data_IF_263308911529
#
_entry.id   IF_263308911529
#
_cell.length_a   1.000
_cell.length_b   1.000
_cell.length_c   1.000
_cell.angle_alpha   90.00
_cell.angle_beta   90.00
_cell.angle_gamma   90.00
#
_symmetry.space_group_name_H-M   'P 1'
#
loop_
_entity.id
_entity.type
_entity.pdbx_description
1 polymer ?
#
# COMPACT_ATOMS: atom_id res chain seq x y z
N UNK A 1 8.18 17.80 6.84
CA UNK A 1 9.62 17.41 6.15
C UNK A 1 10.13 17.85 4.73
N UNK A 2 10.59 17.97 4.69
CA UNK A 2 11.32 18.56 3.20
C UNK A 2 11.26 17.37 2.19
N UNK A 3 10.57 17.57 0.70
CA UNK A 3 10.20 16.33 -0.21
C UNK A 3 11.48 16.61 -1.26
N UNK A 4 12.46 15.62 -1.23
CA UNK A 4 13.30 15.73 -1.95
C UNK A 4 12.64 15.27 -3.64
N UNK A 5 12.97 15.65 -4.56
CA UNK A 5 13.02 16.03 -6.38
C UNK A 5 12.71 13.94 -6.62
N UNK A 6 13.63 13.20 -6.17
CA UNK A 6 12.99 12.02 -6.57
C UNK A 6 11.67 11.52 -5.69
N UNK A 7 11.10 11.86 -4.71
CA UNK A 7 10.12 11.57 -3.83
C UNK A 7 8.82 12.06 -4.29
N UNK A 8 9.41 13.11 -4.90
CA UNK A 8 7.90 14.07 -5.64
C UNK A 8 7.83 13.14 -6.99
N UNK A 9 8.80 13.06 -7.38
CA UNK A 9 8.66 12.36 -8.82
C UNK A 9 8.04 10.71 -8.84
N UNK A 10 8.58 10.04 -7.76
CA UNK A 10 7.65 8.87 -7.46
C UNK A 10 6.16 8.70 -6.92
N UNK A 11 5.98 9.63 -6.09
CA UNK A 11 4.44 10.06 -6.02
C UNK A 11 3.68 9.88 -6.95
N UNK A 12 4.33 11.37 -7.86
CA UNK A 12 3.85 11.32 -9.13
C UNK A 12 3.33 10.60 -9.98
N UNK A 13 4.42 9.70 -10.49
CA UNK A 13 4.59 8.81 -11.23
C UNK A 13 2.97 7.38 -10.42
N UNK A 14 3.40 7.37 -9.35
CA UNK A 14 2.23 6.84 -8.97
C UNK A 14 1.28 6.69 -8.48
N UNK A 15 0.32 8.48 -8.51
CA UNK A 15 -1.02 9.54 -8.74
C UNK A 15 -1.21 8.90 -10.54
N UNK A 16 0.11 9.11 -11.32
CA UNK A 16 -0.29 8.78 -12.67
C UNK A 16 -0.83 7.30 -12.93
N UNK A 17 -0.48 6.19 -12.44
CA UNK A 17 -1.08 4.77 -12.75
C UNK A 17 -2.47 4.91 -12.33
N UNK A 18 -2.80 5.47 -10.84
CA UNK A 18 -3.70 5.23 -10.14
C UNK A 18 -5.07 5.58 -11.03
N UNK A 19 -4.76 7.01 -11.36
CA UNK A 19 -5.68 8.02 -12.50
C UNK A 19 -5.47 7.16 -14.58
N UNK A 20 -4.53 6.43 -14.62
CA UNK A 20 -4.56 5.78 -15.95
C UNK A 20 -5.12 4.92 -16.01
N UNK A 21 -5.61 4.09 -14.47
CA UNK A 21 -6.21 2.69 -14.33
C UNK A 21 -7.81 3.57 -14.63
N UNK A 22 -8.20 4.70 -13.66
CA UNK A 22 -9.61 5.07 -13.91
C UNK A 22 -9.75 5.17 -15.45
N UNK A 23 -9.45 6.13 -16.13
CA UNK A 23 -9.06 6.57 -17.64
C UNK A 23 -9.45 5.23 -18.31
N UNK A 24 -8.36 4.51 -18.31
CA UNK A 24 -8.78 3.11 -19.34
C UNK A 24 -10.00 2.74 -19.06
N UNK A 25 -10.42 2.26 -17.48
CA UNK A 25 -12.22 1.50 -17.69
C UNK A 25 -12.77 2.65 -17.50
N UNK A 26 -12.99 4.00 -17.59
CA UNK A 26 -13.95 4.79 -17.64
C UNK A 26 -14.30 4.87 -19.33
N UNK A 27 -13.22 4.88 -20.72
CA UNK A 27 -13.01 4.95 -21.61
C UNK A 27 -13.61 3.49 -22.16
N UNK A 28 -13.73 2.01 -21.79
CA UNK A 28 -14.22 0.80 -21.69
C UNK A 28 -16.05 0.65 -21.20
N UNK A 29 -16.55 1.31 -20.58
CA UNK A 29 -17.48 1.70 -20.02
C UNK A 29 -17.93 2.63 -20.64
N UNK A 30 -17.62 3.65 -20.62
CA UNK A 30 -18.43 4.98 -21.98
C UNK A 30 -18.77 4.45 -23.18
N UNK A 31 -17.70 3.55 -23.75
CA UNK A 31 -18.34 3.19 -24.72
C UNK A 31 -19.01 2.26 -25.24
N UNK A 32 -19.55 1.43 -24.37
CA UNK A 32 -20.47 0.57 -24.02
C UNK A 32 -21.92 1.79 -23.59
N UNK A 33 -21.77 2.56 -23.19
CA UNK A 33 -23.18 3.72 -22.74
C UNK A 33 -23.28 4.04 -23.81
N UNK A 34 -22.81 4.54 -24.78
CA UNK A 34 -22.67 4.98 -25.88
C UNK A 34 -23.36 4.60 -26.87
N UNK A 35 -22.64 3.27 -27.00
CA UNK A 35 -22.82 2.57 -28.12
C UNK A 35 -23.88 1.37 -28.24
N UNK A 36 -24.30 0.78 -27.01
CA UNK A 36 -25.18 -0.37 -26.73
C UNK A 36 -26.41 0.28 -26.11
N UNK A 37 -26.23 1.26 -25.65
CA UNK A 37 -27.39 1.92 -24.78
C UNK A 37 -27.73 1.55 -23.83
N UNK A 38 -27.05 0.87 -23.17
CA UNK A 38 -26.67 -0.02 -22.24
C UNK A 38 -26.53 0.54 -20.77
N UNK A 39 -27.43 1.04 -20.29
CA UNK A 39 -27.18 2.08 -19.18
C UNK A 39 -26.47 1.40 -18.00
N UNK A 40 -26.89 0.05 -17.58
CA UNK A 40 -26.49 -0.83 -16.34
C UNK A 40 -24.97 -0.89 -15.93
N UNK A 41 -23.79 -0.48 -17.28
CA UNK A 41 -22.49 -0.24 -16.70
C UNK A 41 -22.42 1.30 -16.28
N UNK A 42 -23.36 2.49 -15.85
CA UNK A 42 -23.53 3.35 -15.13
C UNK A 42 -22.95 2.90 -13.52
N UNK A 43 -23.53 1.93 -13.20
CA UNK A 43 -23.32 1.19 -12.03
C UNK A 43 -21.83 0.67 -11.46
N UNK A 44 -20.85 0.51 -12.45
CA UNK A 44 -19.34 0.36 -12.88
C UNK A 44 -19.20 1.15 -12.14
N UNK A 45 -19.68 2.41 -13.29
CA UNK A 45 -18.74 4.03 -12.75
C UNK A 45 -18.90 4.60 -11.66
N UNK A 46 -20.47 4.41 -11.25
CA UNK A 46 -20.43 5.17 -10.01
C UNK A 46 -19.93 4.43 -8.66
N UNK A 47 -19.58 2.86 -8.74
CA UNK A 47 -18.72 2.70 -7.95
C UNK A 47 -16.96 2.26 -8.39
N UNK A 48 -16.68 2.57 -9.34
CA UNK A 48 -15.16 2.64 -9.29
C UNK A 48 -14.73 4.31 -8.89
N UNK A 49 -15.34 5.49 -8.97
CA UNK A 49 -15.22 6.89 -8.96
C UNK A 49 -14.61 6.99 -7.35
N UNK A 50 -15.92 6.40 -6.53
CA UNK A 50 -15.17 6.19 -4.78
C UNK A 50 -14.33 5.57 -4.73
N UNK A 51 -14.24 4.43 -5.24
CA UNK A 51 -12.69 3.75 -4.78
C UNK A 51 -12.02 4.13 -5.11
N UNK A 52 -11.33 5.11 -6.82
CA UNK A 52 -10.27 5.72 -6.92
C UNK A 52 -9.98 6.67 -5.44
N UNK A 53 -11.18 7.26 -5.75
CA UNK A 53 -11.12 8.35 -4.24
C UNK A 53 -10.25 7.82 -2.88
N UNK A 54 -10.95 6.87 -2.75
CA UNK A 54 -10.44 6.07 -1.40
C UNK A 54 -9.02 5.43 -1.59
N UNK A 55 -8.37 4.89 -2.76
CA UNK A 55 -7.23 4.74 -3.16
C UNK A 55 -6.57 5.74 -3.20
N UNK A 56 -6.68 7.35 -3.44
CA UNK A 56 -6.13 7.98 -3.93
C UNK A 56 -5.62 8.83 -2.01
N UNK A 57 -7.00 8.75 -1.38
CA UNK A 57 -6.63 9.17 0.12
C UNK A 57 -5.81 8.23 0.79
N UNK A 58 -5.42 7.34 0.56
CA UNK A 58 -5.24 6.41 1.71
C UNK A 58 -3.66 5.97 1.04
N UNK A 59 -3.24 6.30 -0.33
CA UNK A 59 -1.89 6.54 -0.38
C UNK A 59 -1.38 8.22 -0.15
N UNK A 60 -2.20 8.60 -0.05
CA UNK A 60 -1.98 10.39 0.26
C UNK A 60 -1.64 10.03 1.26
N UNK A 61 -2.34 9.56 2.64
CA UNK A 61 -1.76 9.63 3.57
C UNK A 61 -0.95 8.35 4.50
N UNK A 62 -0.57 7.23 3.50
CA UNK A 62 0.97 6.97 3.57
C UNK A 62 1.68 7.68 3.21
N UNK A 63 2.36 8.20 2.40
CA UNK A 63 3.19 9.30 2.03
C UNK A 63 3.57 10.01 2.83
N UNK A 64 2.56 10.56 3.91
CA UNK A 64 2.56 12.02 4.65
C UNK A 64 2.59 11.59 6.06
N UNK A 65 2.55 10.04 6.41
CA UNK A 65 2.02 9.87 7.38
C UNK A 65 3.75 9.92 8.36
N UNK A 66 3.77 10.14 9.73
CA UNK A 66 5.34 9.55 10.22
C UNK A 66 5.14 8.15 10.51
N UNK A 67 5.93 7.44 10.08
CA UNK A 67 6.11 5.99 10.06
C UNK A 67 6.51 5.64 12.21
N UNK A 68 6.48 6.07 12.30
CA UNK A 68 7.64 6.54 14.27
C UNK A 68 8.67 6.67 14.04
N UNK A 69 8.82 7.81 13.72
CA UNK A 69 10.63 8.20 13.89
C UNK A 69 10.40 8.60 15.20
N UNK A 70 11.95 8.05 15.72
CA UNK A 70 12.72 7.89 17.30
C UNK A 70 13.10 9.21 16.99
N UNK A 71 12.78 9.95 18.44
CA UNK A 71 13.82 11.02 18.56
C UNK A 71 15.19 10.75 18.76
N UNK A 72 15.48 12.31 18.95
CA UNK A 72 17.11 11.82 19.80
C UNK A 72 16.69 11.52 20.89
N UNK A 73 17.69 10.25 21.71
CA UNK A 73 16.99 9.66 23.20
C UNK A 73 18.57 9.67 23.87
N UNK A 74 19.00 10.32 24.75
CA UNK A 74 20.36 10.66 25.42
C UNK A 74 20.18 8.97 26.49
N UNK A 75 21.42 8.36 27.25
CA UNK A 75 20.98 7.48 28.10
C UNK A 75 20.29 7.88 29.55
N UNK A 76 20.59 9.20 29.64
CA UNK A 76 20.07 10.18 31.00
C UNK A 76 18.78 9.53 31.25
N UNK A 77 18.41 10.05 29.56
CA UNK A 77 16.44 9.99 29.47
C UNK A 77 15.83 9.09 29.77
N UNK A 78 16.42 7.76 29.27
CA UNK A 78 16.22 5.85 29.52
C UNK A 78 16.16 5.76 30.97
N UNK A 79 17.01 6.35 31.51
CA UNK A 79 17.04 6.07 32.83
C UNK A 79 17.26 4.56 33.40
N UNK A 80 15.87 4.22 34.29
CA UNK A 80 15.74 2.94 34.29
C UNK A 80 15.09 1.99 33.69
N UNK A 81 15.11 2.02 32.03
CA UNK A 81 14.59 1.25 31.22
C UNK A 81 15.91 1.29 30.18
N UNK A 82 17.03 1.07 31.03
CA UNK A 82 18.05 1.36 29.61
C UNK A 82 17.80 -0.31 28.87
N UNK A 83 17.94 -1.75 29.83
CA UNK A 83 17.84 -3.04 29.06
C UNK A 83 16.61 -2.95 27.89
N UNK A 84 16.17 -1.72 27.65
CA UNK A 84 15.11 -2.16 26.28
C UNK A 84 15.68 -1.28 25.45
N UNK A 85 16.68 -0.70 25.58
CA UNK A 85 17.48 0.26 24.51
C UNK A 85 18.70 -0.14 23.97
N UNK A 86 18.78 0.20 22.47
CA UNK A 86 20.31 0.14 21.83
C UNK A 86 20.86 1.17 21.75
N UNK A 87 21.88 1.02 21.32
CA UNK A 87 22.49 2.35 20.96
C UNK A 87 22.69 2.27 18.76
N UNK A 88 22.22 3.32 18.50
CA UNK A 88 22.18 3.35 17.04
C UNK A 88 23.40 4.09 16.38
N UNK A 89 24.51 3.75 16.32
CA UNK A 89 25.98 4.85 15.71
C UNK A 89 25.11 5.65 14.83
N UNK A 90 24.81 5.77 13.97
CA UNK A 90 24.71 6.30 12.73
C UNK A 90 23.20 7.52 12.76
N UNK A 91 22.62 7.55 14.17
CA UNK A 91 22.12 8.58 14.68
C UNK A 91 23.00 8.92 16.06
N UNK A 92 23.69 8.84 16.39
CA UNK A 92 23.96 9.08 17.62
C UNK A 92 23.11 9.07 18.99
N UNK A 93 22.29 8.36 19.20
CA UNK A 93 21.29 7.89 19.58
C UNK A 93 21.13 6.86 20.14
N UNK A 94 20.02 7.05 21.48
CA UNK A 94 19.58 5.59 21.91
C UNK A 94 18.18 5.54 21.35
N UNK A 95 17.83 4.25 21.21
CA UNK A 95 16.77 3.72 20.55
C UNK A 95 16.11 2.20 20.91
N UNK A 96 14.59 2.32 21.25
CA UNK A 96 13.89 0.99 21.90
C UNK A 96 13.99 0.11 21.12
N UNK A 97 14.74 -1.12 21.18
CA UNK A 97 14.96 -2.53 20.88
C UNK A 97 13.62 -2.90 19.95
N UNK A 98 13.60 -3.59 18.87
CA UNK A 98 12.96 -3.64 17.73
C UNK A 98 12.84 -2.26 16.78
N UNK A 99 13.44 -1.42 17.37
CA UNK A 99 13.22 -0.32 16.32
C UNK A 99 14.71 -0.47 14.92
N UNK A 100 14.57 0.19 13.79
CA UNK A 100 15.55 0.19 12.92
C UNK A 100 15.81 1.47 12.05
N UNK A 101 17.11 1.79 11.97
CA UNK A 101 17.79 2.93 11.05
C UNK A 101 17.55 2.43 9.47
N UNK A 102 16.56 3.48 9.19
CA UNK A 102 16.36 3.55 7.35
C UNK A 102 17.53 4.28 7.23
N UNK A 103 18.32 3.94 6.19
CA UNK A 103 19.65 4.43 5.83
C UNK A 103 18.94 5.29 4.66
N UNK A 104 17.95 5.49 3.88
CA UNK A 104 16.81 6.21 2.85
C UNK A 104 16.29 7.25 3.76
N UNK A 105 16.07 7.03 5.20
CA UNK A 105 15.00 8.30 5.62
C UNK A 105 16.37 9.04 6.57
N UNK A 106 17.09 8.54 7.10
CA UNK A 106 18.60 8.71 7.77
C UNK A 106 18.16 9.33 9.37
N UNK A 107 17.07 8.08 9.80
CA UNK A 107 16.41 8.07 11.14
C UNK A 107 15.96 6.61 11.62
N UNK A 108 16.09 6.33 12.73
CA UNK A 108 15.39 5.20 13.46
C UNK A 108 13.82 5.53 13.43
N UNK A 109 13.19 4.07 12.92
CA UNK A 109 11.81 3.83 13.16
C UNK A 109 11.63 3.14 13.71
N UNK A 110 10.30 2.98 14.56
CA UNK A 110 9.84 1.95 15.57
C UNK A 110 9.16 1.59 14.76
N UNK A 111 9.35 -0.20 15.38
CA UNK A 111 8.91 -1.37 14.32
C UNK A 111 8.85 -1.31 13.14
N UNK A 112 10.47 -0.92 12.63
CA UNK A 112 10.43 -0.26 10.84
C UNK A 112 10.37 -2.08 10.25
N UNK A 113 9.70 -1.87 9.54
CA UNK A 113 9.24 -3.34 8.36
C UNK A 113 10.01 -3.06 7.37
N UNK A 114 10.06 -1.58 6.52
CA UNK A 114 10.62 -1.51 5.20
C UNK A 114 10.87 -0.01 4.98
N UNK A 115 11.95 0.28 3.92
CA UNK A 115 11.35 1.81 3.27
C UNK A 115 10.58 1.03 2.20
N UNK A 116 9.94 1.87 1.83
CA UNK A 116 8.80 1.49 0.70
C UNK A 116 8.73 2.59 -0.51
N UNK A 117 9.63 2.05 -1.69
CA UNK A 117 9.76 2.77 -2.67
C UNK A 117 8.87 3.46 -3.47
N UNK A 118 7.52 3.00 -3.19
CA UNK A 118 6.42 3.07 -4.08
C UNK A 118 5.57 4.12 -3.10
N UNK A 119 5.64 3.93 -1.67
CA UNK A 119 5.23 4.96 -0.85
C UNK A 119 6.06 6.20 -0.50
N UNK A 120 7.21 5.76 -0.95
CA UNK A 120 8.67 7.19 -0.82
C UNK A 120 8.59 7.22 0.90
N UNK A 121 8.03 6.47 0.96
CA UNK A 121 8.43 6.52 2.68
C UNK A 121 8.45 4.99 3.17
N UNK A 122 8.94 5.15 4.62
CA UNK A 122 9.25 4.20 5.55
C UNK A 122 7.76 3.17 5.85
N UNK A 123 7.52 2.25 5.76
CA UNK A 123 6.44 1.29 6.66
C UNK A 123 7.19 1.01 8.05
N UNK A 124 5.97 1.18 9.04
CA UNK A 124 6.28 1.37 10.37
C UNK A 124 5.46 0.87 11.44
N UNK A 125 5.55 1.32 12.56
CA UNK A 125 4.38 0.79 13.39
C UNK A 125 3.10 1.60 13.50
N UNK A 126 3.35 3.25 13.40
CA UNK A 126 2.56 4.42 13.31
C UNK A 126 1.49 4.44 11.87
N UNK A 127 2.35 4.02 10.80
CA UNK A 127 1.23 4.13 9.28
C UNK A 127 1.09 2.71 8.71
N UNK A 128 1.43 1.31 9.41
CA UNK A 128 1.42 0.27 8.74
C UNK A 128 -0.18 -0.12 8.08
N UNK A 129 -1.19 0.42 9.32
CA UNK A 129 -2.44 0.52 9.03
C UNK A 129 -3.07 1.31 7.71
N UNK A 130 -2.45 1.86 7.24
CA UNK A 130 -2.79 2.92 6.31
C UNK A 130 -1.90 2.49 4.79
N UNK A 131 -1.08 1.37 5.36
CA UNK A 131 -0.17 0.67 4.17
C UNK A 131 -1.12 -0.54 3.80
N UNK A 132 -1.83 -0.96 4.74
CA UNK A 132 -2.59 -1.91 4.89
C UNK A 132 -3.84 -1.59 3.63
N UNK A 133 -4.44 -0.37 4.59
CA UNK A 133 -5.73 -0.22 3.79
C UNK A 133 -5.53 0.19 2.46
N UNK A 134 -4.42 1.50 1.71
CA UNK A 134 -3.70 1.61 0.47
C UNK A 134 -3.24 0.39 -0.19
N UNK A 135 -3.21 -0.73 0.19
CA UNK A 135 -3.08 -2.49 -0.55
C UNK A 135 -4.15 -3.12 -0.82
N UNK A 136 -5.35 -3.28 0.26
CA UNK A 136 -6.57 -3.74 0.12
C UNK A 136 -7.28 -2.54 -0.64
N UNK A 137 -7.39 -1.65 -0.80
CA UNK A 137 -7.87 -1.14 -1.85
C UNK A 137 -7.53 -0.73 -3.41
N UNK A 138 -5.93 -0.97 -3.50
CA UNK A 138 -5.50 -1.51 -4.88
C UNK A 138 -5.58 -2.55 -5.14
N UNK A 139 -5.62 -3.55 -4.60
CA UNK A 139 -5.88 -4.75 -4.79
C UNK A 139 -7.61 -5.20 -5.47
N UNK A 140 -8.58 -4.52 -4.70
CA UNK A 140 -10.07 -4.23 -5.44
C UNK A 140 -9.89 -3.49 -6.39
N UNK A 141 -9.17 -2.69 -7.00
CA UNK A 141 -9.43 -2.00 -8.00
C UNK A 141 -9.00 -2.66 -9.10
N UNK A 142 -7.67 -3.52 -8.66
CA UNK A 142 -7.26 -4.71 -9.79
C UNK A 142 -8.38 -5.60 -10.20
N UNK A 143 -8.67 -6.38 -9.45
CA UNK A 143 -9.99 -7.27 -9.36
C UNK A 143 -10.81 -6.46 -9.87
N UNK A 144 -11.51 -5.15 -9.80
CA UNK A 144 -12.48 -4.46 -10.49
C UNK A 144 -12.49 -4.39 -12.12
N UNK A 145 -10.89 -4.09 -12.33
CA UNK A 145 -10.61 -4.16 -13.67
C UNK A 145 -10.99 -5.20 -14.52
N UNK A 146 -10.44 -6.06 -13.75
CA UNK A 146 -10.44 -7.60 -14.06
C UNK A 146 -11.91 -8.33 -14.29
N UNK A 147 -12.97 -7.47 -14.00
CA UNK A 147 -13.94 -7.94 -13.93
C UNK A 147 -14.66 -7.09 -15.11
N UNK A 148 -14.12 -5.59 -14.92
CA UNK A 148 -14.76 -4.71 -16.38
C UNK A 148 -14.73 -5.32 -17.67
N UNK A 149 -12.58 -5.89 -17.76
CA UNK A 149 -12.54 -6.65 -18.87
C UNK A 149 -13.46 -7.93 -19.52
N UNK A 150 -13.49 -9.11 -18.26
CA UNK A 150 -14.18 -10.00 -18.17
C UNK A 150 -15.47 -9.70 -19.54
N UNK A 151 -16.05 -9.04 -18.62
CA UNK A 151 -17.48 -8.60 -19.30
C UNK A 151 -17.60 -7.99 -20.58
N UNK A 152 -16.39 -6.78 -20.84
CA UNK A 152 -16.55 -6.78 -21.97
C UNK A 152 -15.68 -8.11 -22.82
N UNK A 153 -14.83 -8.42 -22.69
CA UNK A 153 -14.72 -9.55 -23.39
C UNK A 153 -16.45 -10.99 -23.91
N UNK A 154 -16.82 -11.17 -22.61
CA UNK A 154 -18.41 -11.63 -22.98
C UNK A 154 -19.04 -11.02 -23.83
N UNK A 155 -19.14 -9.67 -23.95
CA UNK A 155 -20.14 -9.18 -24.75
C UNK A 155 -19.59 -8.95 -26.00
N UNK A 156 -18.38 -9.10 -26.31
CA UNK A 156 -17.53 -9.29 -27.00
C UNK A 156 -17.54 -10.31 -28.26
N UNK A 157 -17.86 -11.49 -27.61
CA UNK A 157 -18.08 -12.91 -28.05
C UNK A 157 -19.71 -13.39 -28.53
N UNK A 158 -20.66 -12.44 -27.54
CA UNK A 158 -22.19 -12.82 -27.65
C UNK A 158 -22.74 -11.70 -28.66
N UNK A 159 -22.06 -10.62 -28.90
CA UNK A 159 -22.70 -9.91 -30.84
C UNK A 159 -21.93 -10.57 -31.76
N UNK A 160 -22.36 -11.13 -32.50
CA UNK A 160 -21.82 -11.24 -34.34
C UNK A 160 -21.31 -9.61 -34.92
N UNK A 161 -20.19 -9.82 -34.88
CA UNK A 161 -19.63 -8.28 -35.71
C UNK A 161 -19.81 -7.55 -36.77
N UNK A 162 -20.26 -6.85 -37.33
CA UNK A 162 -20.36 -6.43 -38.59
C UNK A 162 -18.71 -5.60 -38.63
N UNK A 163 -18.35 -5.63 -39.81
CA UNK A 163 -17.04 -4.88 -40.49
C UNK A 163 -16.96 -3.45 -40.34
N UNK A 164 -17.61 -2.44 -39.83
CA UNK A 164 -17.47 -1.73 -39.79
C UNK A 164 -16.68 -0.56 -38.30
N UNK A 165 -17.31 -1.52 -37.22
CA UNK A 165 -16.57 -1.42 -36.15
C UNK A 165 -15.19 -1.97 -35.53
N UNK A 166 -14.59 -2.22 -36.80
CA UNK A 166 -12.98 -2.65 -36.67
C UNK A 166 -11.88 -1.60 -36.53
N UNK A 167 -11.91 -0.78 -37.01
CA UNK A 167 -10.79 -0.30 -36.81
C UNK A 167 -10.96 0.93 -35.39
N UNK A 168 -12.23 1.19 -34.64
CA UNK A 168 -12.17 1.77 -33.78
C UNK A 168 -11.72 0.73 -32.16
N UNK A 169 -12.19 -0.62 -32.55
CA UNK A 169 -11.79 -1.60 -32.30
C UNK A 169 -10.53 -2.24 -32.01
N UNK A 170 -10.05 -2.34 -33.07
CA UNK A 170 -8.04 -2.66 -32.63
C UNK A 170 -7.64 -1.79 -32.06
N UNK A 171 -7.61 -0.91 -31.97
CA UNK A 171 -7.15 0.41 -31.07
C UNK A 171 -7.56 -0.37 -29.58
N UNK A 172 -8.74 -0.14 -29.30
CA UNK A 172 -9.12 -0.87 -28.30
C UNK A 172 -9.19 -2.47 -27.60
N UNK A 173 -8.53 -3.28 -28.73
CA UNK A 173 -8.01 -4.30 -28.02
C UNK A 173 -7.04 -4.29 -27.45
N UNK A 174 -5.98 -3.32 -27.81
CA UNK A 174 -4.76 -3.03 -27.84
C UNK A 174 -4.50 -2.49 -26.39
N UNK A 175 -5.21 -1.57 -26.06
CA UNK A 175 -5.78 -1.06 -24.57
C UNK A 175 -6.74 -2.05 -23.84
N UNK A 176 -7.18 -3.02 -24.06
CA UNK A 176 -7.71 -3.94 -23.30
C UNK A 176 -6.49 -4.93 -22.85
N UNK A 177 -5.75 -4.77 -23.60
CA UNK A 177 -4.97 -6.62 -23.47
C UNK A 177 -3.84 -6.05 -22.57
N UNK A 178 -3.15 -4.29 -22.68
CA UNK A 178 -2.48 -3.34 -21.59
C UNK A 178 -3.26 -3.56 -20.54
N UNK A 179 -4.10 -3.27 -20.54
CA UNK A 179 -5.03 -2.80 -18.83
C UNK A 179 -5.29 -4.04 -18.34
N UNK A 180 -5.32 -5.58 -19.02
CA UNK A 180 -5.13 -6.24 -18.25
C UNK A 180 -3.92 -7.20 -17.99
N UNK A 181 -3.16 -6.79 -18.74
CA UNK A 181 -1.43 -7.22 -18.54
C UNK A 181 -1.02 -6.31 -17.11
N UNK A 182 -1.70 -5.43 -16.93
CA UNK A 182 -1.33 -4.26 -15.59
C UNK A 182 -2.06 -4.57 -14.41
N UNK A 183 -3.12 -4.90 -14.85
CA UNK A 183 -4.09 -5.11 -13.86
C UNK A 183 -3.52 -6.91 -13.24
N UNK A 184 -3.07 -7.73 -14.06
CA UNK A 184 -2.58 -8.88 -13.05
C UNK A 184 -1.55 -8.97 -12.79
N UNK A 185 -0.55 -8.14 -13.21
CA UNK A 185 0.73 -7.90 -12.44
C UNK A 185 0.46 -7.36 -11.59
N UNK A 186 -0.10 -6.07 -11.37
CA UNK A 186 -0.20 -5.35 -9.74
C UNK A 186 -1.21 -6.26 -9.25
N UNK A 187 -2.03 -7.16 -9.56
CA UNK A 187 -2.74 -7.92 -9.10
C UNK A 187 -1.80 -9.07 -7.61
N UNK A 188 -0.80 -9.56 -8.99
CA UNK A 188 0.18 -10.69 -7.95
C UNK A 188 0.77 -10.15 -7.18
N UNK A 189 1.56 -8.68 -7.26
CA UNK A 189 2.57 -8.27 -6.94
C UNK A 189 2.17 -7.53 -5.46
N UNK A 190 0.48 -7.14 -5.51
CA UNK A 190 0.19 -6.45 -4.29
C UNK A 190 -0.09 -7.33 -3.27
N UNK A 191 -0.63 -8.31 -3.63
CA UNK A 191 -1.25 -9.81 -3.30
C UNK A 191 -0.05 -10.29 -2.41
N UNK A 192 1.25 -10.56 -2.82
CA UNK A 192 2.57 -10.99 -2.25
C UNK A 192 2.91 -9.57 -1.30
N UNK A 193 2.83 -8.79 -1.42
CA UNK A 193 2.79 -7.97 -0.28
C UNK A 193 1.75 -7.39 0.60
N UNK A 194 0.90 -7.81 0.72
CA UNK A 194 -0.20 -7.84 1.80
C UNK A 194 0.04 -8.98 2.28
N UNK A 195 0.06 -10.07 1.74
CA UNK A 195 0.44 -11.37 2.60
C UNK A 195 1.38 -11.10 3.80
N UNK A 196 2.50 -10.88 3.10
CA UNK A 196 3.54 -10.41 3.92
C UNK A 196 3.63 -9.53 5.19
N UNK A 197 2.37 -8.43 4.86
CA UNK A 197 2.13 -7.58 5.81
C UNK A 197 1.21 -8.16 7.57
N UNK A 198 0.06 -9.07 6.49
CA UNK A 198 -0.38 -9.95 7.16
C UNK A 198 0.26 -10.81 7.79
N UNK A 199 1.25 -11.70 7.90
CA UNK A 199 2.21 -12.53 8.18
C UNK A 199 2.83 -11.85 9.27
N UNK A 200 3.37 -10.48 9.47
CA UNK A 200 3.91 -9.96 10.50
C UNK A 200 3.06 -8.79 11.11
N UNK A 201 2.07 -8.85 11.05
CA UNK A 201 0.69 -9.11 12.27
C UNK A 201 0.90 -9.92 12.95
N UNK A 202 0.59 -10.91 12.70
CA UNK A 202 -0.01 -11.99 12.65
C UNK A 202 1.22 -12.71 13.52
N UNK A 203 2.44 -12.71 13.21
CA UNK A 203 3.60 -13.17 14.11
C UNK A 203 3.70 -12.15 15.21
N UNK A 204 3.56 -10.53 15.22
CA UNK A 204 3.62 -9.35 15.98
C UNK A 204 5.25 -9.20 15.91
N UNK A 205 5.78 -9.72 14.79
CA UNK A 205 7.47 -8.94 14.88
C UNK A 205 7.42 -8.77 12.97
N UNK A 206 8.46 -7.78 12.94
CA UNK A 206 8.88 -7.43 11.46
C UNK A 206 9.97 -8.27 10.93
N UNK A 207 9.69 -8.13 9.25
CA UNK A 207 10.97 -9.41 8.52
C UNK A 207 12.46 -9.06 9.31
N UNK A 208 12.76 -7.65 9.92
CA UNK A 208 13.64 -7.36 10.22
C UNK A 208 14.48 -8.04 11.51
N UNK A 209 13.51 -7.69 12.61
CA UNK A 209 13.35 -8.23 14.01
C UNK A 209 13.76 -10.08 13.65
N UNK A 210 12.95 -10.91 13.01
CA UNK A 210 13.15 -11.94 12.17
C UNK A 210 14.69 -12.54 11.80
N UNK A 211 15.07 -11.77 11.31
CA UNK A 211 16.68 -11.91 10.72
C UNK A 211 17.75 -11.72 11.55
N UNK A 212 17.42 -10.80 12.98
CA UNK A 212 17.93 -10.25 13.72
C UNK A 212 17.70 -11.27 15.35
N UNK A 213 16.83 -12.09 15.38
CA UNK A 213 16.45 -13.01 16.19
C UNK A 213 15.76 -12.27 17.22
N UNK A 214 15.27 -10.98 16.95
CA UNK A 214 15.34 -10.35 18.29
C UNK A 214 13.94 -11.36 18.78
N UNK A 215 14.18 -11.64 20.69
CA UNK A 215 12.85 -11.90 20.81
C UNK A 215 11.74 -11.16 21.45
N UNK A 216 10.50 -10.50 21.14
CA UNK A 216 9.53 -10.40 22.14
C UNK A 216 8.52 -11.11 22.86
N UNK A 217 8.22 -10.60 23.69
CA UNK A 217 6.53 -11.19 24.45
C UNK A 217 6.17 -11.73 23.53
N UNK A 218 5.43 -12.85 23.38
CA UNK A 218 4.48 -13.16 22.27
C UNK A 218 3.15 -12.55 22.82
N UNK A 219 2.77 -12.23 21.92
CA UNK A 219 1.26 -11.27 21.87
C UNK A 219 0.19 -12.28 21.34
N UNK A 220 -1.16 -11.98 21.95
CA UNK A 220 -2.35 -12.61 21.04
C UNK A 220 -2.64 -11.73 20.03
N UNK A 221 -3.03 -12.60 18.91
CA UNK A 221 -3.08 -11.86 17.75
C UNK A 221 -4.32 -10.26 17.71
N UNK A 222 -5.05 -10.82 18.78
CA UNK A 222 -5.92 -9.57 19.41
C UNK A 222 -5.10 -8.31 19.45
N UNK A 223 -4.09 -8.36 20.53
CA UNK A 223 -3.25 -7.41 20.65
C UNK A 223 -2.32 -6.79 19.53
N UNK A 224 -1.73 -7.65 19.06
CA UNK A 224 -1.24 -7.43 17.26
C UNK A 224 -2.20 -6.36 16.67
N UNK A 225 -3.83 -7.09 16.00
CA UNK A 225 -3.85 -5.98 15.70
C UNK A 225 -4.46 -4.72 16.31
N UNK A 226 -3.84 -4.88 17.92
CA UNK A 226 -4.86 -3.13 19.01
C UNK A 226 -3.33 -2.37 18.99
N UNK A 227 -2.46 -3.24 18.82
CA UNK A 227 -0.93 -2.31 18.47
C UNK A 227 -1.17 -1.34 17.27
N UNK A 228 -1.53 -2.55 15.98
CA UNK A 228 -1.33 -2.14 14.51
C UNK A 228 -2.27 -0.84 14.64
N UNK A 229 -3.47 -0.38 15.17
CA UNK A 229 -4.67 0.24 15.41
C UNK A 229 -4.26 1.32 16.00
N UNK A 230 -3.95 1.54 17.41
CA UNK A 230 -3.25 2.19 18.37
C UNK A 230 -1.69 2.90 18.05
N UNK A 231 -0.89 2.56 16.85
CA UNK A 231 0.06 2.62 16.59
C UNK A 231 0.66 3.66 17.20
N UNK A 232 -0.03 5.08 17.54
CA UNK A 232 0.51 6.25 17.92
C UNK A 232 0.53 6.54 19.19
N UNK A 233 -0.45 5.19 19.99
CA UNK A 233 -0.02 4.92 21.73
C UNK A 233 0.99 4.02 22.10
N UNK A 234 1.55 3.76 21.37
CA UNK A 234 2.65 2.67 21.52
C UNK A 234 3.40 2.73 23.12
N UNK A 235 3.35 2.28 24.26
CA UNK A 235 3.97 2.07 25.62
C UNK A 235 5.11 0.90 25.06
N UNK A 236 6.31 1.02 24.70
CA UNK A 236 7.65 0.66 25.42
C UNK A 236 7.93 -0.57 26.24
N UNK A 237 6.67 -0.13 27.17
CA UNK A 237 6.78 -1.37 28.45
C UNK A 237 5.83 -2.61 28.51
N UNK A 238 5.25 -2.35 27.35
CA UNK A 238 4.50 -3.89 27.47
C UNK A 238 4.56 -4.88 26.47
N UNK A 239 5.69 -4.71 25.64
CA UNK A 239 6.55 -6.08 25.08
C UNK A 239 7.31 -6.38 24.82
N UNK A 240 8.21 -5.84 25.89
CA UNK A 240 9.95 -6.29 26.00
C UNK A 240 9.89 -7.30 27.48
N UNK A 241 9.82 -8.47 27.14
CA UNK A 241 10.29 -9.36 28.69
C UNK A 241 11.34 -8.62 29.07
N UNK A 242 11.98 -8.94 30.89
CA UNK A 242 13.13 -8.76 31.51
C UNK A 242 13.85 -10.06 30.52
#
# INVERSE_FOLDING_TARGET
MKWSKSKIGFAIFVYILIYYSLFGSFLILFSKIINFKEQWYIIFLVLYFPLVAVITWTYHVCITSNPGFIPLITVEEIGEFEEYFEFCEKCNSSRPIGSHHCKTCKKCILKMDHHCVWITNCVGLCNQKYFIQFLVYLELMCIFNLLIILVNIVDLVDKDYHLDSYIFERNSLYFIFVNFLISVLFLLFVCIILINQIWAIVRGNSKIDELKKIKFKKLTMKENLREQTLGNHYKIRSHMTP
#
